data_IF_279660425977
#
_entry.id   IF_279660425977
#
_cell.length_a   1.000
_cell.length_b   1.000
_cell.length_c   1.000
_cell.angle_alpha   90.00
_cell.angle_beta   90.00
_cell.angle_gamma   90.00
#
_symmetry.space_group_name_H-M   'P 1'
#
loop_
_entity.id
_entity.type
_entity.pdbx_description
1 polymer ?
#
# COMPACT_ATOMS: atom_id res chain seq x y z
N UNK A 1 -51.48 2.57 82.19
CA UNK A 1 -50.29 2.01 81.61
C UNK A 1 -49.83 1.05 81.24
N UNK A 2 -50.28 0.28 80.21
CA UNK A 2 -49.96 -0.86 79.39
C UNK A 2 -49.08 -0.97 78.44
N UNK A 3 -47.52 -1.44 79.01
CA UNK A 3 -45.91 -1.45 78.08
C UNK A 3 -46.67 -2.38 76.97
N UNK A 4 -46.78 -2.50 76.01
CA UNK A 4 -47.20 -3.83 75.14
C UNK A 4 -45.81 -4.16 74.59
N UNK A 5 -45.50 -5.26 75.04
CA UNK A 5 -44.61 -6.19 75.27
C UNK A 5 -44.19 -6.82 73.80
N UNK A 6 -43.56 -6.55 72.93
CA UNK A 6 -43.30 -6.73 71.90
C UNK A 6 -42.60 -8.58 71.83
N UNK A 7 -42.80 -9.04 71.16
CA UNK A 7 -42.59 -10.29 71.46
C UNK A 7 -41.43 -10.37 70.51
N UNK A 8 -39.83 -11.70 71.05
CA UNK A 8 -39.31 -11.39 70.56
C UNK A 8 -38.94 -12.47 68.95
N UNK A 9 -40.12 -13.47 69.05
CA UNK A 9 -40.38 -14.35 67.60
C UNK A 9 -40.52 -13.09 66.54
N UNK A 10 -41.25 -12.11 66.36
CA UNK A 10 -41.10 -11.46 65.28
C UNK A 10 -40.09 -10.89 64.69
N UNK A 11 -38.86 -10.69 65.53
CA UNK A 11 -37.78 -10.15 64.94
C UNK A 11 -36.66 -11.47 64.24
N UNK A 12 -37.10 -12.45 65.01
CA UNK A 12 -36.16 -13.45 63.84
C UNK A 12 -36.48 -13.86 62.64
N UNK A 13 -38.10 -14.16 62.53
CA UNK A 13 -38.62 -14.24 61.45
C UNK A 13 -38.49 -12.91 59.97
N UNK A 14 -38.07 -11.67 60.64
CA UNK A 14 -38.04 -10.97 59.64
C UNK A 14 -36.73 -10.92 59.00
N UNK A 15 -35.81 -11.40 60.06
CA UNK A 15 -33.79 -11.12 59.57
C UNK A 15 -33.68 -12.63 58.67
N UNK A 16 -34.79 -13.99 58.91
CA UNK A 16 -34.86 -14.81 57.75
C UNK A 16 -35.35 -14.43 56.66
N UNK A 17 -36.46 -13.78 56.81
CA UNK A 17 -37.04 -13.25 55.01
C UNK A 17 -36.30 -12.41 54.65
N UNK A 18 -35.01 -11.68 55.12
CA UNK A 18 -34.13 -11.04 54.76
C UNK A 18 -32.94 -11.70 54.25
N UNK A 19 -32.44 -12.54 55.11
CA UNK A 19 -31.51 -13.53 54.59
C UNK A 19 -31.50 -13.92 53.52
N UNK A 20 -32.62 -14.81 53.61
CA UNK A 20 -33.68 -15.64 52.34
C UNK A 20 -33.79 -14.64 51.23
N UNK A 21 -34.01 -13.66 51.35
CA UNK A 21 -34.21 -12.82 50.00
C UNK A 21 -32.63 -12.36 49.45
N UNK A 22 -31.70 -12.21 50.38
CA UNK A 22 -30.12 -11.44 50.43
C UNK A 22 -29.86 -12.52 49.05
N UNK A 23 -29.67 -13.76 49.95
CA UNK A 23 -29.00 -14.90 49.13
C UNK A 23 -29.82 -15.72 47.91
N UNK A 24 -30.85 -15.06 47.81
CA UNK A 24 -31.56 -15.45 45.73
C UNK A 24 -31.31 -14.43 45.26
N UNK A 25 -30.87 -13.36 46.20
CA UNK A 25 -30.27 -11.64 45.19
C UNK A 25 -29.12 -12.25 44.80
N UNK A 26 -28.20 -12.76 45.48
CA UNK A 26 -26.42 -13.16 45.31
C UNK A 26 -26.72 -14.27 43.74
N UNK A 27 -27.81 -15.82 44.45
CA UNK A 27 -27.66 -16.56 43.21
C UNK A 27 -28.48 -16.12 42.14
N UNK A 28 -29.25 -14.90 41.78
CA UNK A 28 -29.43 -14.20 40.39
C UNK A 28 -28.28 -13.29 40.24
N UNK A 29 -27.44 -13.15 40.57
CA UNK A 29 -26.28 -12.25 40.40
C UNK A 29 -24.96 -12.65 40.15
N UNK A 30 -25.04 -14.09 40.57
CA UNK A 30 -24.21 -14.43 40.22
C UNK A 30 -23.96 -15.71 38.87
N UNK A 31 -25.79 -16.08 38.97
CA UNK A 31 -25.78 -16.89 37.87
C UNK A 31 -26.02 -15.63 36.46
N UNK A 32 -26.24 -14.40 36.38
CA UNK A 32 -26.35 -13.63 35.39
C UNK A 32 -24.77 -13.46 34.87
N UNK A 33 -23.92 -13.66 35.95
CA UNK A 33 -22.12 -13.25 35.68
C UNK A 33 -21.89 -14.30 34.62
N UNK A 34 -22.18 -15.23 35.61
CA UNK A 34 -21.99 -17.00 34.74
C UNK A 34 -22.57 -16.86 33.43
N UNK A 35 -23.96 -16.28 33.14
CA UNK A 35 -24.61 -16.50 31.80
C UNK A 35 -23.54 -15.36 30.67
N UNK A 36 -23.16 -14.13 31.24
CA UNK A 36 -22.24 -13.66 30.46
C UNK A 36 -20.91 -13.45 30.05
N UNK A 37 -20.43 -14.42 30.97
CA UNK A 37 -18.88 -15.07 31.14
C UNK A 37 -19.23 -16.13 30.24
N UNK A 38 -20.53 -17.08 29.80
CA UNK A 38 -20.43 -18.42 28.73
C UNK A 38 -20.70 -17.51 27.62
N UNK A 39 -21.41 -16.39 27.40
CA UNK A 39 -22.03 -15.41 26.45
C UNK A 39 -20.44 -15.21 25.80
N UNK A 40 -19.63 -13.95 26.55
CA UNK A 40 -18.23 -13.44 25.89
C UNK A 40 -17.64 -15.05 25.56
N UNK A 41 -17.74 -15.96 26.10
CA UNK A 41 -16.90 -17.11 25.70
C UNK A 41 -17.38 -17.64 24.14
N UNK A 42 -18.64 -18.02 24.28
CA UNK A 42 -19.54 -18.48 23.16
C UNK A 42 -19.23 -17.63 21.67
N UNK A 43 -19.19 -16.47 22.29
CA UNK A 43 -18.92 -14.59 20.80
C UNK A 43 -17.40 -15.43 20.70
N UNK A 44 -16.39 -15.25 21.64
CA UNK A 44 -15.51 -15.77 21.16
C UNK A 44 -14.85 -16.75 20.45
N UNK A 45 -15.55 -17.82 21.09
CA UNK A 45 -15.45 -19.50 20.43
C UNK A 45 -16.45 -19.21 18.77
N UNK A 46 -17.41 -18.81 18.81
CA UNK A 46 -17.97 -18.46 17.59
C UNK A 46 -16.73 -17.46 16.55
N UNK A 47 -16.11 -16.65 17.59
CA UNK A 47 -15.47 -15.31 16.05
C UNK A 47 -14.50 -16.49 15.73
N UNK A 48 -13.95 -17.02 16.44
CA UNK A 48 -12.31 -17.92 16.18
C UNK A 48 -12.68 -19.16 15.14
N UNK A 49 -13.86 -18.86 14.05
CA UNK A 49 -13.81 -19.85 12.99
C UNK A 49 -12.68 -19.40 11.97
N UNK A 50 -11.97 -20.02 11.08
CA UNK A 50 -11.06 -19.32 10.46
C UNK A 50 -12.04 -19.52 8.72
N UNK A 51 -12.34 -18.40 8.63
CA UNK A 51 -13.32 -18.37 7.18
C UNK A 51 -12.26 -18.69 6.14
N UNK A 52 -12.78 -19.71 5.70
CA UNK A 52 -12.21 -20.00 3.88
C UNK A 52 -12.35 -18.54 2.70
N UNK A 53 -10.76 -18.11 2.32
CA UNK A 53 -11.27 -17.31 1.67
C UNK A 53 -11.15 -17.40 0.23
N UNK A 54 -12.17 -17.83 -0.83
CA UNK A 54 -11.74 -18.57 -2.00
C UNK A 54 -11.26 -17.44 -2.66
N UNK A 55 -10.46 -18.12 -3.87
CA UNK A 55 -9.31 -17.66 -5.17
C UNK A 55 -9.96 -17.82 -6.68
N UNK A 56 -9.63 -16.90 -7.34
CA UNK A 56 -9.72 -16.85 -8.28
C UNK A 56 -8.82 -17.41 -9.65
N UNK A 57 -8.68 -18.03 -9.85
CA UNK A 57 -7.05 -17.99 -11.39
C UNK A 57 -7.18 -16.91 -11.85
N UNK A 58 -6.25 -15.82 -11.99
CA UNK A 58 -5.69 -14.95 -13.55
C UNK A 58 -5.45 -15.47 -14.61
N UNK A 59 -5.76 -15.80 -15.83
CA UNK A 59 -5.28 -15.91 -16.74
C UNK A 59 -4.08 -14.88 -17.19
N UNK A 60 -2.95 -15.13 -16.23
CA UNK A 60 -2.09 -14.32 -16.54
C UNK A 60 -1.01 -15.07 -15.74
N UNK A 61 0.68 -14.82 -15.82
CA UNK A 61 1.75 -15.53 -14.49
C UNK A 61 2.69 -14.24 -14.11
N UNK A 62 3.25 -14.35 -13.06
CA UNK A 62 3.99 -13.50 -12.44
C UNK A 62 5.06 -12.99 -12.93
N UNK A 63 5.44 -13.52 -13.76
CA UNK A 63 6.97 -13.53 -14.50
C UNK A 63 6.59 -11.80 -15.39
N UNK A 64 4.80 -12.00 -15.78
CA UNK A 64 4.86 -11.15 -16.84
C UNK A 64 4.22 -9.25 -16.52
N UNK A 65 5.59 -9.11 -15.67
CA UNK A 65 4.78 -7.93 -15.02
C UNK A 65 3.78 -7.56 -14.88
N UNK A 66 3.28 -8.12 -13.81
CA UNK A 66 1.97 -7.70 -13.40
C UNK A 66 1.81 -6.75 -12.72
N UNK A 67 0.96 -5.73 -12.54
CA UNK A 67 0.59 -4.71 -12.21
C UNK A 67 -0.77 -4.56 -11.84
N UNK A 68 -0.73 -3.83 -10.09
CA UNK A 68 -2.50 -3.39 -9.70
C UNK A 68 -2.49 -2.50 -10.74
N UNK A 69 -3.80 -2.29 -11.03
CA UNK A 69 -4.69 -1.23 -12.12
C UNK A 69 -6.40 -1.61 -11.37
N UNK A 70 -6.66 -0.05 -10.66
CA UNK A 70 -8.12 -0.44 -10.78
C UNK A 70 -8.93 -1.45 -9.52
N UNK A 71 -9.59 -2.42 -10.21
CA UNK A 71 -10.52 -3.41 -10.14
C UNK A 71 -9.30 -4.56 -10.32
N UNK A 72 -8.28 -4.47 -11.23
CA UNK A 72 -8.12 -5.63 -11.20
C UNK A 72 -6.53 -5.87 -11.46
N UNK A 73 -5.98 -5.96 -12.87
CA UNK A 73 -4.37 -6.16 -12.90
C UNK A 73 -4.25 -6.07 -14.62
N UNK A 74 -3.13 -5.27 -14.68
CA UNK A 74 -2.77 -4.96 -16.08
C UNK A 74 -1.26 -5.71 -15.75
N UNK A 75 -1.29 -6.51 -17.31
CA UNK A 75 0.08 -7.71 -17.55
C UNK A 75 0.43 -7.52 -19.32
N UNK A 76 1.75 -7.64 -19.54
CA UNK A 76 2.41 -7.98 -20.96
C UNK A 76 2.70 -9.65 -21.04
N UNK A 77 2.30 -9.53 -22.29
CA UNK A 77 2.35 -11.12 -22.76
C UNK A 77 3.48 -11.49 -24.25
N UNK A 78 4.12 -10.57 -24.22
CA UNK A 78 5.20 -9.46 -25.49
C UNK A 78 4.62 -9.73 -26.55
N UNK A 79 3.42 -9.69 -26.76
CA UNK A 79 2.50 -8.85 -27.82
C UNK A 79 1.55 -7.53 -27.70
N UNK A 80 1.00 -8.16 -26.42
CA UNK A 80 0.16 -7.08 -25.52
C UNK A 80 -0.21 -6.48 -24.48
N UNK A 81 -0.45 -5.52 -23.93
CA UNK A 81 -0.83 -4.69 -22.73
C UNK A 81 -2.34 -5.80 -22.30
N UNK A 82 -2.61 -6.18 -21.73
CA UNK A 82 -4.10 -7.07 -20.92
C UNK A 82 -4.55 -6.31 -19.56
N UNK A 83 -5.84 -5.75 -19.70
CA UNK A 83 -6.48 -6.23 -18.94
C UNK A 83 -7.37 -6.50 -17.52
N UNK A 84 -7.38 -7.02 -16.60
CA UNK A 84 -7.96 -8.59 -16.60
C UNK A 84 -8.53 -7.97 -14.65
N UNK A 85 -10.15 -7.92 -15.01
CA UNK A 85 -10.76 -7.68 -13.46
C UNK A 85 -10.10 -8.73 -12.54
N UNK A 86 -11.00 -8.52 -11.20
CA UNK A 86 -10.50 -9.58 -10.53
C UNK A 86 -11.19 -10.52 -10.17
N UNK A 87 -12.37 -10.89 -11.18
CA UNK A 87 -12.99 -12.24 -11.17
C UNK A 87 -12.37 -13.27 -12.44
N UNK A 88 -11.12 -12.55 -12.76
CA UNK A 88 -10.47 -13.36 -14.29
C UNK A 88 -11.14 -13.03 -15.77
N UNK A 89 -12.07 -12.15 -15.65
CA UNK A 89 -11.98 -11.86 -16.98
C UNK A 89 -11.18 -10.69 -17.75
N UNK A 90 -10.97 -10.98 -18.83
CA UNK A 90 -10.03 -10.07 -19.90
C UNK A 90 -11.14 -9.02 -20.14
N UNK A 91 -10.84 -7.83 -19.72
CA UNK A 91 -12.06 -6.44 -20.14
C UNK A 91 -11.17 -6.19 -21.46
N UNK A 92 -10.27 -5.80 -21.66
CA UNK A 92 -9.60 -5.00 -23.20
C UNK A 92 -7.85 -5.83 -23.22
N UNK A 93 -7.62 -5.94 -23.95
CA UNK A 93 -6.37 -5.56 -24.80
C UNK A 93 -5.65 -4.65 -25.93
N UNK A 94 -4.60 -4.10 -25.59
CA UNK A 94 -4.11 -3.07 -26.55
C UNK A 94 -2.90 -3.63 -27.38
N UNK A 95 -2.76 -3.59 -28.05
CA UNK A 95 -1.37 -4.34 -29.21
C UNK A 95 0.01 -3.68 -29.19
N UNK A 96 1.00 -3.77 -28.59
CA UNK A 96 2.42 -3.41 -28.86
C UNK A 96 3.10 -3.93 -29.38
N UNK A 97 4.47 -3.63 -29.36
CA UNK A 97 6.27 -4.42 -30.01
C UNK A 97 6.61 -5.14 -28.72
N UNK A 98 7.25 -6.29 -29.34
CA UNK A 98 7.91 -6.94 -28.51
C UNK A 98 9.18 -5.50 -27.35
N UNK A 99 9.31 -6.41 -26.13
CA UNK A 99 10.53 -5.91 -25.75
C UNK A 99 9.16 -4.33 -25.04
N UNK A 100 7.94 -4.30 -25.03
CA UNK A 100 7.29 -3.13 -24.12
C UNK A 100 7.55 -3.50 -23.05
N UNK A 101 7.18 -1.75 -22.29
CA UNK A 101 7.54 -1.70 -21.00
C UNK A 101 6.13 -0.68 -20.71
N UNK A 102 5.38 -0.56 -19.41
CA UNK A 102 4.47 0.15 -18.97
C UNK A 102 4.65 0.80 -17.71
N UNK A 103 3.52 1.90 -17.72
CA UNK A 103 3.35 2.04 -16.17
C UNK A 103 1.87 2.58 -16.19
N UNK A 104 1.39 2.51 -15.37
CA UNK A 104 -0.05 3.02 -14.73
C UNK A 104 -0.32 4.16 -13.29
N UNK A 105 -0.90 4.84 -13.89
CA UNK A 105 -1.74 5.60 -12.72
C UNK A 105 -3.18 5.08 -12.12
N UNK A 106 -3.63 5.87 -11.67
CA UNK A 106 -4.85 5.16 -11.32
C UNK A 106 -6.12 5.20 -12.23
N UNK A 107 -5.83 5.78 -13.15
CA UNK A 107 -6.60 6.55 -14.59
C UNK A 107 -6.10 6.08 -15.63
N UNK A 108 -4.97 6.00 -15.79
CA UNK A 108 -4.41 6.06 -17.36
C UNK A 108 -2.92 5.14 -17.43
N UNK A 109 -2.70 4.63 -18.74
CA UNK A 109 -1.49 3.47 -18.57
C UNK A 109 -0.67 4.47 -19.87
N UNK A 110 1.07 4.37 -19.64
CA UNK A 110 1.95 5.06 -20.69
C UNK A 110 2.54 3.33 -20.98
N UNK A 111 2.68 3.24 -22.47
CA UNK A 111 3.17 2.07 -22.60
C UNK A 111 4.10 2.68 -24.07
N UNK A 112 5.29 2.57 -23.68
CA UNK A 112 6.77 2.39 -25.14
C UNK A 112 7.37 1.06 -25.03
N UNK A 113 7.95 1.29 -26.18
CA UNK A 113 9.06 0.26 -26.84
C UNK A 113 9.76 0.82 -28.02
N UNK A 114 11.19 1.14 -26.92
CA UNK A 114 12.26 1.30 -27.80
C UNK A 114 12.19 3.27 -28.32
N UNK A 115 11.74 3.97 -29.21
CA UNK A 115 11.05 5.20 -29.75
C UNK A 115 9.49 4.73 -29.11
N UNK A 116 8.28 4.20 -29.51
CA UNK A 116 6.98 4.11 -29.55
C UNK A 116 6.70 4.52 -28.37
N UNK A 117 5.87 5.30 -28.23
CA UNK A 117 4.80 5.62 -26.86
C UNK A 117 3.61 5.86 -27.25
N UNK A 118 2.93 5.08 -26.38
CA UNK A 118 1.17 5.31 -26.14
C UNK A 118 0.91 5.51 -25.06
N UNK A 119 0.01 6.15 -24.85
CA UNK A 119 -0.86 7.11 -23.79
C UNK A 119 -2.04 6.20 -24.11
N UNK A 120 -2.84 5.65 -22.91
CA UNK A 120 -4.19 4.26 -23.25
C UNK A 120 -4.85 4.77 -21.70
N UNK A 121 -6.32 5.49 -21.80
CA UNK A 121 -7.47 5.40 -20.59
C UNK A 121 -7.01 4.25 -19.90
N UNK A 122 -8.18 4.26 -18.88
CA UNK A 122 -8.54 3.35 -18.56
C UNK A 122 -9.36 2.24 -19.14
N UNK A 123 -10.17 2.25 -19.97
CA UNK A 123 -10.94 1.47 -20.85
C UNK A 123 -9.60 1.14 -22.20
N UNK A 124 -8.59 1.08 -22.11
CA UNK A 124 -7.72 0.34 -22.72
C UNK A 124 -7.67 0.88 -24.38
N UNK A 125 -8.36 2.30 -24.22
CA UNK A 125 -8.07 3.11 -25.76
C UNK A 125 -6.62 4.06 -25.82
N UNK A 126 -6.11 4.09 -26.92
CA UNK A 126 -4.91 5.15 -27.06
C UNK A 126 -5.81 6.68 -27.21
N UNK A 127 -5.40 7.25 -26.74
CA UNK A 127 -5.38 8.65 -26.47
C UNK A 127 -4.34 9.28 -27.53
N UNK A 128 -3.33 8.79 -27.66
CA UNK A 128 -1.80 9.09 -28.10
C UNK A 128 -0.64 8.12 -28.47
N UNK A 129 -0.75 7.81 -29.82
CA UNK A 129 0.22 7.04 -30.34
C UNK A 129 1.31 7.72 -31.40
N UNK A 130 2.19 7.69 -30.81
CA UNK A 130 3.42 8.06 -31.86
C UNK A 130 4.81 7.72 -31.39
N UNK A 131 5.57 7.64 -32.28
CA UNK A 131 7.09 7.37 -31.97
C UNK A 131 7.72 8.70 -31.45
N UNK A 132 8.86 9.05 -30.77
CA UNK A 132 9.71 10.17 -30.06
C UNK A 132 10.62 10.10 -31.22
N UNK A 133 11.71 10.65 -30.93
CA UNK A 133 12.45 10.89 -31.58
C UNK A 133 13.98 10.39 -31.15
N UNK A 134 14.15 10.17 -29.89
CA UNK A 134 14.63 9.28 -29.48
C UNK A 134 14.24 8.27 -28.61
N UNK A 135 15.25 6.52 -27.99
CA UNK A 135 14.53 5.92 -27.74
C UNK A 135 14.37 6.55 -25.82
N UNK A 136 12.59 5.85 -25.94
CA UNK A 136 12.24 5.98 -24.19
C UNK A 136 13.43 5.20 -23.53
N UNK A 137 14.31 5.92 -22.26
CA UNK A 137 14.02 5.19 -21.09
C UNK A 137 13.41 4.89 -20.42
N UNK A 138 12.41 5.34 -19.77
CA UNK A 138 11.51 4.79 -19.09
C UNK A 138 9.99 6.43 -19.23
N UNK A 139 8.98 5.58 -18.87
CA UNK A 139 8.03 7.23 -18.65
C UNK A 139 7.39 7.20 -17.40
N UNK A 140 6.67 7.79 -16.98
CA UNK A 140 5.68 8.17 -15.84
C UNK A 140 4.45 8.22 -16.30
N UNK A 141 2.95 8.25 -15.99
CA UNK A 141 1.56 9.33 -16.24
C UNK A 141 1.08 9.61 -14.72
N UNK A 142 0.36 10.45 -14.99
CA UNK A 142 -0.62 10.85 -13.81
C UNK A 142 -1.87 11.02 -14.50
N UNK A 143 -2.77 11.79 -13.59
CA UNK A 143 -4.28 11.98 -14.06
C UNK A 143 -4.10 12.82 -15.01
N UNK A 144 -3.40 13.87 -15.55
CA UNK A 144 -3.26 14.31 -16.91
C UNK A 144 -2.22 14.95 -17.85
N UNK A 145 -1.16 14.38 -16.75
CA UNK A 145 0.44 15.29 -17.53
C UNK A 145 0.62 13.11 -17.64
N UNK A 146 1.95 13.40 -18.44
CA UNK A 146 2.96 11.78 -18.64
C UNK A 146 4.27 12.74 -19.03
N UNK A 147 5.35 12.20 -18.42
CA UNK A 147 6.82 12.55 -18.09
C UNK A 147 6.87 11.48 -19.22
N UNK A 148 7.77 11.92 -19.65
CA UNK A 148 8.85 10.82 -20.86
C UNK A 148 10.51 11.22 -20.78
N UNK A 149 11.17 10.04 -20.60
CA UNK A 149 12.59 10.41 -19.96
C UNK A 149 12.99 9.78 -21.15
N UNK A 150 14.10 10.33 -22.66
CA UNK A 150 15.05 10.12 -23.25
C UNK A 150 16.61 10.01 -23.25
N UNK A 151 17.39 9.87 -24.38
CA UNK A 151 18.76 9.76 -24.06
C UNK A 151 19.19 8.77 -23.36
N UNK A 152 20.72 9.11 -22.88
CA UNK A 152 21.63 7.97 -22.52
C UNK A 152 21.53 8.16 -21.14
N UNK A 153 21.57 7.20 -20.24
CA UNK A 153 21.70 6.90 -18.87
C UNK A 153 22.46 8.30 -17.80
N UNK A 154 23.28 9.20 -18.41
CA UNK A 154 24.25 10.39 -17.89
C UNK A 154 23.65 11.57 -18.33
N UNK A 155 22.81 11.47 -19.55
CA UNK A 155 22.47 12.70 -20.08
C UNK A 155 21.12 12.47 -20.65
N UNK A 156 19.72 12.44 -19.66
CA UNK A 156 18.49 12.10 -19.59
C UNK A 156 17.52 13.61 -20.29
N UNK A 157 17.01 13.64 -21.21
CA UNK A 157 16.12 14.81 -21.36
C UNK A 157 14.93 14.21 -21.19
N UNK A 158 14.20 15.49 -20.21
CA UNK A 158 12.63 15.29 -19.82
C UNK A 158 11.83 15.62 -21.06
N UNK A 159 10.81 15.02 -21.41
CA UNK A 159 9.66 15.56 -21.73
C UNK A 159 8.45 15.29 -21.22
N UNK A 160 7.51 16.76 -20.83
CA UNK A 160 6.32 16.68 -20.35
C UNK A 160 5.09 16.98 -21.36
N UNK A 161 4.31 15.71 -21.37
CA UNK A 161 3.02 16.09 -22.21
C UNK A 161 1.65 16.34 -21.70
N UNK A 162 0.80 16.57 -21.91
CA UNK A 162 -1.01 15.92 -22.11
C UNK A 162 -1.49 14.61 -22.43
N UNK A 163 -2.20 14.03 -21.88
CA UNK A 163 -2.50 12.64 -22.57
C UNK A 163 -2.89 12.56 -23.99
N UNK A 164 -3.57 13.59 -24.61
CA UNK A 164 -3.50 13.93 -26.05
C UNK A 164 -1.89 14.08 -26.58
N UNK A 165 -1.01 14.09 -26.35
CA UNK A 165 0.52 13.92 -26.53
C UNK A 165 1.04 15.33 -26.60
N UNK A 166 0.16 16.68 -26.66
CA UNK A 166 1.04 18.36 -26.71
C UNK A 166 1.66 18.31 -26.04
N UNK A 167 2.97 19.01 -26.33
CA UNK A 167 4.21 19.38 -25.96
C UNK A 167 3.79 20.12 -24.26
N UNK A 168 4.08 20.43 -23.06
CA UNK A 168 3.76 21.00 -22.16
C UNK A 168 5.24 22.17 -21.70
N UNK A 169 6.10 20.76 -21.58
CA UNK A 169 7.78 21.41 -21.09
C UNK A 169 8.55 20.41 -21.41
N UNK A 170 9.88 20.57 -21.62
CA UNK A 170 11.48 19.97 -21.39
C UNK A 170 12.46 20.35 -20.86
N UNK A 171 12.88 19.58 -20.34
CA UNK A 171 14.70 20.25 -19.94
C UNK A 171 15.23 19.49 -20.43
N UNK A 172 16.78 19.27 -21.50
CA UNK A 172 17.73 18.83 -22.58
C UNK A 172 18.85 18.77 -21.12
N UNK A 173 19.44 19.66 -20.34
CA UNK A 173 20.26 19.81 -19.86
C UNK A 173 20.76 19.45 -18.43
N UNK A 174 19.44 20.13 -17.44
CA UNK A 174 19.28 19.15 -16.20
C UNK A 174 19.95 18.93 -15.23
N UNK A 175 19.75 16.90 -16.24
CA UNK A 175 20.80 15.90 -15.96
C UNK A 175 22.04 15.52 -16.75
N UNK A 176 22.66 16.36 -17.36
CA UNK A 176 24.00 16.18 -18.15
C UNK A 176 24.74 15.80 -16.79
N UNK A 177 25.44 14.46 -16.73
CA UNK A 177 26.46 13.75 -15.83
C UNK A 177 25.73 13.46 -14.82
N UNK A 178 24.55 13.48 -14.75
CA UNK A 178 23.82 12.96 -13.33
C UNK A 178 22.90 11.58 -14.11
N UNK A 179 22.74 10.67 -13.08
CA UNK A 179 21.72 9.07 -13.37
C UNK A 179 20.11 9.80 -12.61
N UNK A 180 19.31 10.08 -13.76
CA UNK A 180 17.77 10.49 -13.61
C UNK A 180 17.77 8.89 -13.22
N UNK A 181 16.79 8.72 -12.11
CA UNK A 181 16.78 7.47 -11.53
C UNK A 181 14.87 7.12 -11.44
N UNK A 182 14.41 8.37 -11.27
CA UNK A 182 12.72 7.99 -11.32
C UNK A 182 12.29 9.70 -11.16
N UNK A 183 10.96 9.49 -11.33
CA UNK A 183 10.43 10.86 -11.37
C UNK A 183 8.40 10.60 -11.21
N UNK A 184 8.17 11.42 -10.86
CA UNK A 184 6.36 11.64 -10.80
C UNK A 184 5.25 12.87 -10.56
N UNK A 185 4.17 12.73 -10.82
CA UNK A 185 3.09 14.07 -10.53
C UNK A 185 2.69 13.51 -9.11
N UNK A 186 2.51 14.99 -8.55
CA UNK A 186 1.57 14.96 -7.16
C UNK A 186 0.89 16.58 -6.88
N UNK A 187 0.11 16.48 -6.25
CA UNK A 187 -0.72 17.56 -6.13
C UNK A 187 -2.18 17.13 -7.13
N UNK A 188 -3.32 18.30 -6.91
CA UNK A 188 -4.35 17.92 -7.21
C UNK A 188 -4.22 18.04 -9.38
N UNK A 189 -4.70 17.18 -9.63
CA UNK A 189 -4.34 16.96 -11.05
C UNK A 189 -2.73 16.93 -11.22
N UNK A 190 -2.02 16.63 -11.34
CA UNK A 190 -0.50 16.71 -11.92
C UNK A 190 0.03 18.22 -11.37
N UNK A 191 -0.50 18.99 -10.76
CA UNK A 191 -0.41 20.39 -11.04
C UNK A 191 0.92 20.07 -10.62
N UNK A 192 2.01 19.43 -10.10
CA UNK A 192 3.33 19.89 -9.80
C UNK A 192 3.96 18.28 -9.82
N UNK A 193 5.72 18.08 -10.30
CA UNK A 193 6.04 16.83 -10.59
C UNK A 193 7.39 17.05 -9.71
N UNK A 194 8.14 15.58 -9.23
CA UNK A 194 9.38 15.65 -8.82
C UNK A 194 9.88 14.60 -9.75
N UNK A 195 11.60 14.95 -9.38
CA UNK A 195 12.65 14.02 -10.19
C UNK A 195 13.59 13.80 -9.18
N UNK A 196 14.10 12.63 -9.39
CA UNK A 196 15.24 12.22 -8.01
C UNK A 196 16.02 11.39 -8.95
N UNK A 197 17.53 12.44 -8.86
CA UNK A 197 18.93 12.12 -9.71
C UNK A 197 20.02 11.74 -8.85
N UNK A 198 21.14 11.03 -9.45
CA UNK A 198 22.22 10.82 -8.61
C UNK A 198 23.61 11.76 -9.31
N UNK A 199 23.93 11.92 -8.56
CA UNK A 199 25.44 12.48 -8.98
C UNK A 199 26.59 11.90 -8.34
N UNK A 200 27.03 11.18 -9.33
CA UNK A 200 27.95 9.65 -9.07
C UNK A 200 29.70 10.43 -9.30
N UNK A 201 29.80 11.53 -10.32
CA UNK A 201 31.57 11.92 -10.49
C UNK A 201 31.43 13.30 -9.30
N UNK A 202 30.26 13.46 -8.53
CA UNK A 202 30.80 14.25 -7.30
C UNK A 202 32.26 13.95 -6.49
N UNK A 203 32.82 14.37 -5.36
CA UNK A 203 33.70 14.04 -5.08
C UNK A 203 32.76 12.80 -3.68
N UNK A 204 31.53 13.44 -3.16
CA UNK A 204 30.50 12.44 -2.31
C UNK A 204 29.39 12.13 -3.10
N UNK A 205 29.14 11.21 -3.55
CA UNK A 205 27.38 10.85 -4.27
C UNK A 205 26.50 11.66 -3.70
N UNK A 206 25.68 12.26 -4.43
CA UNK A 206 24.76 13.05 -3.95
C UNK A 206 23.49 12.63 -4.72
N UNK A 207 22.73 12.88 -4.29
CA UNK A 207 20.96 12.85 -4.25
C UNK A 207 20.94 14.02 -4.51
N UNK A 208 19.64 14.29 -5.55
CA UNK A 208 19.08 15.69 -5.75
C UNK A 208 17.14 15.39 -6.07
N UNK A 209 16.50 15.60 -5.42
CA UNK A 209 15.27 15.32 -5.38
C UNK A 209 14.86 17.29 -5.74
N UNK A 210 14.15 16.94 -7.17
CA UNK A 210 14.26 18.37 -8.05
C UNK A 210 12.36 18.55 -7.80
N UNK A 211 11.89 20.13 -7.52
CA UNK A 211 10.17 19.59 -7.66
C UNK A 211 9.49 20.91 -8.85
N UNK A 212 9.13 20.82 -9.30
CA UNK A 212 8.75 21.35 -10.40
C UNK A 212 7.14 22.05 -10.62
N UNK A 213 6.56 23.19 -11.44
CA UNK A 213 5.54 23.46 -11.23
C UNK A 213 5.35 22.76 -12.93
N UNK A 214 4.55 21.88 -13.26
CA UNK A 214 4.33 21.60 -14.60
C UNK A 214 3.58 22.83 -15.38
N UNK A 215 4.69 23.08 -16.37
CA UNK A 215 4.78 23.98 -17.35
C UNK A 215 5.81 25.38 -17.01
N UNK A 216 6.12 25.09 -16.09
CA UNK A 216 7.63 25.95 -15.74
C UNK A 216 8.73 25.16 -15.24
N UNK A 217 8.88 23.92 -15.15
CA UNK A 217 10.30 23.43 -14.65
C UNK A 217 10.86 24.22 -14.01
N UNK A 218 10.24 24.89 -12.52
CA UNK A 218 11.08 25.76 -11.99
C UNK A 218 10.65 26.03 -10.63
N UNK A 219 10.45 24.97 -9.62
CA UNK A 219 9.58 25.24 -8.37
C UNK A 219 10.99 25.06 -6.99
N UNK A 220 11.52 24.15 -7.03
CA UNK A 220 12.87 23.63 -5.90
C UNK A 220 13.85 22.94 -5.81
N UNK A 221 14.34 23.10 -5.17
CA UNK A 221 15.52 21.54 -4.68
C UNK A 221 16.23 21.01 -4.03
N UNK A 222 16.48 20.07 -3.59
CA UNK A 222 16.64 19.74 -2.45
C UNK A 222 18.23 18.62 -2.73
N UNK A 223 19.62 19.53 -2.03
CA UNK A 223 20.43 18.20 -2.71
C UNK A 223 20.91 16.96 -0.92
N UNK A 224 21.20 15.78 -1.25
CA UNK A 224 20.83 15.27 -0.13
C UNK A 224 22.17 14.00 -0.26
N UNK A 225 23.28 14.97 0.51
CA UNK A 225 24.54 14.82 0.67
C UNK A 225 24.66 13.68 0.88
N UNK A 226 25.38 12.45 0.99
CA UNK A 226 26.10 11.25 1.57
C UNK A 226 24.46 9.94 1.97
N UNK A 227 23.34 10.69 1.13
CA UNK A 227 22.04 9.78 1.40
C UNK A 227 21.44 9.59 0.01
N UNK A 228 21.07 8.33 -0.04
CA UNK A 228 20.86 8.03 -1.59
C UNK A 228 18.87 7.54 -1.22
N UNK A 229 17.83 8.44 -1.48
CA UNK A 229 16.60 7.62 -1.50
C UNK A 229 16.36 6.60 -2.65
N UNK A 230 15.35 5.72 -2.17
CA UNK A 230 15.16 4.67 -3.02
C UNK A 230 14.18 4.41 -3.19
N UNK A 231 13.02 5.18 -2.74
CA UNK A 231 11.87 5.65 -3.00
C UNK A 231 11.04 7.15 -2.67
N UNK A 232 10.41 7.59 -3.26
CA UNK A 232 9.49 9.22 -3.59
C UNK A 232 8.34 8.49 -3.13
N UNK A 233 7.50 9.19 -2.18
CA UNK A 233 6.18 8.98 -2.33
C UNK A 233 5.53 10.57 -1.72
N UNK A 234 4.46 10.70 -2.47
CA UNK A 234 3.77 11.46 -1.50
C UNK A 234 2.08 11.67 -1.10
N UNK A 235 2.62 12.08 0.29
CA UNK A 235 1.29 11.60 0.94
C UNK A 235 1.35 12.79 1.78
N UNK A 236 -0.14 13.13 2.28
CA UNK A 236 -0.45 14.52 2.88
C UNK A 236 0.44 15.54 2.58
N UNK A 237 0.08 15.97 1.64
CA UNK A 237 0.67 16.80 1.15
C UNK A 237 2.45 17.43 1.06
N UNK A 238 3.00 16.10 1.48
CA UNK A 238 4.36 16.20 1.69
C UNK A 238 5.26 15.24 0.46
N UNK A 239 6.29 15.50 -0.09
CA UNK A 239 6.83 14.48 -0.40
C UNK A 239 8.33 13.76 0.51
N UNK A 240 7.97 12.78 0.38
CA UNK A 240 8.38 11.64 1.35
C UNK A 240 9.25 10.79 0.84
N UNK A 241 11.04 10.94 1.60
CA UNK A 241 11.92 10.56 0.61
C UNK A 241 12.41 9.34 1.59
N UNK A 242 12.59 8.10 0.84
CA UNK A 242 12.85 7.06 1.80
C UNK A 242 14.80 6.49 1.62
N UNK A 243 15.43 6.60 2.15
CA UNK A 243 17.03 6.16 2.26
C UNK A 243 17.01 5.06 3.16
N UNK A 244 18.27 4.34 3.62
CA UNK A 244 18.29 3.41 4.55
C UNK A 244 18.14 3.97 5.58
N UNK A 245 18.52 4.71 5.66
CA UNK A 245 18.68 5.09 7.27
C UNK A 245 17.72 6.81 7.98
N UNK A 246 17.28 6.95 7.39
CA UNK A 246 15.98 8.34 7.47
C UNK A 246 15.19 8.15 5.89
N UNK A 247 13.76 8.77 6.41
CA UNK A 247 12.56 9.27 6.07
C UNK A 247 12.98 10.78 5.67
N UNK A 248 13.02 11.21 4.79
CA UNK A 248 13.24 12.88 4.65
C UNK A 248 11.28 13.30 4.40
N UNK A 249 11.35 14.69 4.58
CA UNK A 249 9.66 14.82 4.03
C UNK A 249 10.08 16.29 3.54
N UNK A 250 10.06 16.91 2.53
CA UNK A 250 9.86 18.03 2.30
C UNK A 250 7.97 18.34 1.46
N UNK A 251 8.12 19.90 1.93
CA UNK A 251 6.85 20.81 0.90
C UNK A 251 6.81 20.63 -0.98
N UNK A 252 5.93 20.97 -0.92
CA UNK A 252 5.84 21.02 -2.45
C UNK A 252 6.40 22.01 -3.14
N UNK A 253 7.80 23.01 -2.50
CA UNK A 253 8.87 23.26 -3.28
C UNK A 253 9.95 22.66 -2.85
N UNK A 254 9.80 21.11 -2.66
CA UNK A 254 11.34 20.89 -1.77
C UNK A 254 12.03 21.85 -0.96
N UNK A 255 11.19 22.21 -0.16
CA UNK A 255 11.95 23.04 1.41
C UNK A 255 11.68 21.51 2.26
N UNK A 256 12.65 20.90 3.06
CA UNK A 256 12.91 19.79 4.36
C UNK A 256 11.76 20.50 5.07
N UNK A 257 10.98 19.46 5.74
CA UNK A 257 10.47 19.75 6.69
C UNK A 257 10.92 18.76 8.10
N UNK A 258 11.93 19.59 8.28
CA UNK A 258 12.80 18.84 9.47
C UNK A 258 11.61 17.81 10.67
N UNK A 259 10.40 18.53 11.08
CA UNK A 259 10.18 18.04 12.29
C UNK A 259 9.19 16.77 11.63
N UNK A 260 9.05 16.95 10.41
CA UNK A 260 8.43 15.37 9.61
C UNK A 260 8.91 13.82 9.18
N UNK A 261 10.63 14.42 9.66
CA UNK A 261 11.47 13.22 9.06
C UNK A 261 11.49 12.31 10.17
N UNK A 262 12.13 10.91 10.12
CA UNK A 262 11.46 9.87 10.79
C UNK A 262 12.66 8.90 10.82
N UNK A 263 13.37 8.77 11.71
CA UNK A 263 14.49 7.56 11.82
C UNK A 263 13.97 5.75 11.31
N UNK A 264 14.30 5.54 9.78
CA UNK A 264 13.42 4.24 9.38
C UNK A 264 14.90 3.35 9.28
N UNK A 265 15.92 3.51 10.18
CA UNK A 265 16.99 2.13 9.86
C UNK A 265 16.69 1.08 10.17
N UNK A 266 17.42 0.39 9.54
CA UNK A 266 16.87 -1.30 9.72
C UNK A 266 15.49 -1.62 9.10
N UNK A 267 14.62 -0.55 8.60
CA UNK A 267 13.09 -0.76 7.52
C UNK A 267 13.21 -0.13 6.02
N UNK A 268 12.95 -0.91 5.12
CA UNK A 268 12.18 -0.42 3.99
C UNK A 268 10.71 -0.10 3.85
N UNK A 269 10.70 0.92 2.92
CA UNK A 269 9.11 1.02 2.14
C UNK A 269 8.59 -0.19 1.85
N UNK A 270 7.03 -0.71 2.17
CA UNK A 270 6.48 -1.71 1.67
C UNK A 270 5.38 -1.38 0.47
N UNK A 271 4.15 -0.31 1.61
CA UNK A 271 3.57 0.61 0.79
C UNK A 271 2.79 1.55 1.69
N UNK A 272 1.68 2.19 1.25
CA UNK A 272 1.02 3.47 1.51
C UNK A 272 -0.18 3.44 1.10
N UNK A 273 -0.89 4.23 2.17
CA UNK A 273 -2.26 4.59 1.67
C UNK A 273 -2.59 5.89 2.05
N UNK A 274 -3.61 6.66 1.18
CA UNK A 274 -3.97 7.94 1.59
C UNK A 274 -5.57 7.93 0.89
N UNK A 275 -6.53 8.06 1.80
CA UNK A 275 -7.92 7.36 1.72
C UNK A 275 -8.58 8.84 1.50
N UNK A 276 -9.49 9.17 0.84
CA UNK A 276 -9.96 10.23 0.79
C UNK A 276 -10.66 10.87 2.41
N UNK A 277 -10.64 10.28 3.10
CA UNK A 277 -11.50 10.41 4.78
C UNK A 277 -10.53 9.80 5.32
N UNK A 278 -9.84 10.35 6.56
CA UNK A 278 -9.00 9.33 7.27
C UNK A 278 -7.21 9.81 7.22
N UNK A 279 -6.62 8.83 8.69
CA UNK A 279 -5.38 9.03 8.06
C UNK A 279 -4.22 8.44 7.07
N UNK A 280 -3.85 9.13 6.39
CA UNK A 280 -2.61 8.57 5.18
C UNK A 280 -1.40 7.76 6.08
N UNK A 281 -1.54 6.79 5.54
CA UNK A 281 -0.18 5.83 6.51
C UNK A 281 0.86 5.23 5.48
N UNK A 282 2.15 4.94 6.04
CA UNK A 282 3.02 4.58 5.55
C UNK A 282 3.65 3.11 5.96
N UNK A 283 2.95 1.90 5.25
CA UNK A 283 3.98 0.71 6.07
C UNK A 283 4.95 -0.11 5.42
N UNK A 284 6.28 -0.08 6.46
CA UNK A 284 7.09 -0.75 6.26
C UNK A 284 7.17 -2.02 6.97
N UNK A 285 8.72 -3.10 6.05
CA UNK A 285 9.02 -4.28 6.63
C UNK A 285 10.58 -3.60 6.73
N UNK A 286 11.06 -5.30 7.81
CA UNK A 286 12.20 -5.22 8.51
C UNK A 286 12.93 -5.41 7.26
N UNK A 287 14.48 -4.40 7.05
CA UNK A 287 15.68 -4.61 5.98
C UNK A 287 16.10 -5.67 5.68
N UNK A 288 16.52 -6.64 7.12
CA UNK A 288 17.40 -7.44 7.77
C UNK A 288 16.25 -8.57 7.97
N UNK A 289 16.48 -9.58 6.98
CA UNK A 289 15.72 -10.70 7.02
C UNK A 289 17.09 -11.81 7.24
N UNK A 290 17.31 -12.35 8.29
CA UNK A 290 18.08 -13.67 8.43
C UNK A 290 18.31 -13.98 7.58
N UNK A 291 20.04 -14.48 7.05
CA UNK A 291 20.17 -15.12 5.90
C UNK A 291 19.40 -16.31 6.02
N UNK A 292 18.62 -16.38 5.07
CA UNK A 292 17.84 -17.56 4.39
C UNK A 292 16.37 -17.74 4.64
N UNK A 293 15.73 -16.67 5.39
CA UNK A 293 14.45 -16.37 5.39
C UNK A 293 13.76 -15.68 4.70
N UNK A 294 12.66 -16.45 3.93
CA UNK A 294 11.89 -15.76 2.81
C UNK A 294 10.37 -14.91 3.38
N UNK A 295 10.70 -14.47 4.40
CA UNK A 295 9.44 -13.33 4.99
C UNK A 295 9.71 -12.96 6.28
N UNK A 296 8.68 -12.01 6.12
CA UNK A 296 8.77 -10.75 7.20
C UNK A 296 7.65 -11.65 8.37
N UNK A 297 8.22 -10.99 9.58
CA UNK A 297 7.53 -11.33 10.57
C UNK A 297 7.33 -10.43 11.81
N UNK A 298 7.79 -8.20 11.13
CA UNK A 298 7.60 -7.35 11.76
C UNK A 298 6.86 -6.37 10.71
N UNK A 299 5.83 -5.34 11.15
CA UNK A 299 6.10 -4.65 10.62
C UNK A 299 6.15 -3.07 11.24
N UNK A 300 6.14 -1.90 10.81
CA UNK A 300 5.99 -0.64 11.40
C UNK A 300 5.28 0.28 10.51
N UNK A 301 4.19 0.65 10.80
CA UNK A 301 3.23 1.95 9.96
C UNK A 301 3.62 3.05 10.86
N UNK A 302 4.04 3.97 9.86
CA UNK A 302 3.93 5.49 10.13
C UNK A 302 2.92 6.67 9.54
N UNK A 303 2.73 7.57 10.10
CA UNK A 303 2.25 8.32 9.71
C UNK A 303 2.63 9.96 10.72
N UNK A 304 1.98 10.72 10.71
CA UNK A 304 1.85 12.24 11.24
C UNK A 304 1.36 11.84 12.75
N UNK A 305 2.42 12.09 13.70
CA UNK A 305 2.24 11.90 14.61
C UNK A 305 1.71 10.27 14.81
N UNK A 306 2.28 9.46 14.43
CA UNK A 306 1.78 7.81 14.36
C UNK A 306 2.94 7.17 14.56
N UNK A 307 3.01 6.45 15.13
CA UNK A 307 4.75 5.24 14.80
C UNK A 307 4.25 4.08 15.65
N UNK A 308 3.99 3.04 15.19
CA UNK A 308 3.82 1.53 15.87
C UNK A 308 4.01 0.42 14.94
N UNK A 309 5.06 -0.55 15.77
CA UNK A 309 5.38 -1.81 15.59
C UNK A 309 4.45 -2.82 15.49
N UNK A 310 4.23 -4.22 14.71
CA UNK A 310 3.37 -4.81 15.20
C UNK A 310 4.10 -6.17 14.77
N UNK A 311 4.05 -7.30 15.28
CA UNK A 311 4.40 -8.65 15.51
C UNK A 311 3.26 -9.29 14.63
N UNK A 312 3.95 -10.19 13.62
CA UNK A 312 2.71 -10.64 12.43
C UNK A 312 2.79 -12.28 13.20
N UNK A 313 1.63 -13.22 13.13
CA UNK A 313 1.23 -14.19 13.67
C UNK A 313 2.40 -15.08 13.08
N UNK A 314 3.12 -15.20 11.98
CA UNK A 314 3.82 -15.99 11.34
C UNK A 314 4.82 -15.34 9.98
N UNK A 315 5.32 -15.93 9.02
CA UNK A 315 5.99 -15.50 8.27
C UNK A 315 5.32 -14.85 7.21
N UNK A 316 5.29 -14.04 6.41
CA UNK A 316 4.55 -13.10 6.17
C UNK A 316 5.44 -12.45 4.36
N UNK A 317 5.19 -13.38 3.49
CA UNK A 317 5.43 -12.77 1.66
C UNK A 317 5.09 -11.80 1.54
N UNK A 318 4.05 -11.33 2.52
CA UNK A 318 4.03 -9.39 1.90
C UNK A 318 2.61 -8.91 2.49
N UNK A 319 2.80 -7.76 2.47
CA UNK A 319 1.78 -7.02 3.40
C UNK A 319 1.18 -5.59 3.32
N UNK A 320 0.40 -5.18 2.93
CA UNK A 320 -0.21 -4.09 2.03
C UNK A 320 -1.47 -3.36 3.41
N UNK A 321 -1.09 -1.68 3.25
CA UNK A 321 -2.34 -1.03 4.12
C UNK A 321 -3.11 -0.62 3.22
N UNK A 322 -4.31 -0.10 3.36
CA UNK A 322 -5.73 0.38 2.90
C UNK A 322 -6.63 0.65 4.06
N UNK A 323 -6.80 2.10 3.96
CA UNK A 323 -7.26 2.54 4.65
C UNK A 323 -6.80 2.33 6.53
N UNK A 324 -7.21 2.09 7.58
CA UNK A 324 -7.33 2.24 8.75
C UNK A 324 -6.57 0.34 8.63
N UNK A 325 -6.68 -0.42 7.76
CA UNK A 325 -6.52 -2.27 7.74
C UNK A 325 -5.49 -2.45 7.52
N UNK A 326 -4.72 -3.61 7.82
CA UNK A 326 -3.38 -3.79 7.81
C UNK A 326 -3.61 -5.55 6.97
N UNK A 327 -3.08 -6.02 6.22
CA UNK A 327 -3.37 -6.85 5.31
C UNK A 327 -1.79 -7.45 5.25
N UNK A 328 -1.71 -8.93 5.90
CA UNK A 328 -0.19 -9.40 5.60
C UNK A 328 -0.53 -10.90 4.98
N UNK A 329 0.11 -11.72 3.90
CA UNK A 329 0.16 -12.77 3.48
C UNK A 329 0.98 -13.83 4.17
N UNK A 330 0.64 -14.92 4.35
CA UNK A 330 1.70 -15.93 4.40
C UNK A 330 1.09 -17.36 3.45
N UNK A 331 1.85 -18.54 3.33
CA UNK A 331 1.63 -19.30 2.46
C UNK A 331 0.34 -19.75 2.44
N UNK A 332 -0.72 -20.26 3.91
CA UNK A 332 -2.23 -20.49 3.61
C UNK A 332 -2.44 -19.55 3.96
N UNK A 333 -2.42 -18.22 4.97
CA UNK A 333 -3.31 -17.38 5.63
C UNK A 333 -2.80 -16.12 5.32
N UNK A 334 -4.12 -15.53 5.11
CA UNK A 334 -3.81 -14.13 5.37
C UNK A 334 -4.35 -14.01 6.96
N UNK A 335 -3.44 -12.67 7.63
CA UNK A 335 -3.89 -11.83 8.49
C UNK A 335 -4.09 -10.45 8.40
N UNK A 336 -5.65 -10.32 8.93
CA UNK A 336 -6.12 -9.13 8.60
C UNK A 336 -6.36 -8.28 10.20
N UNK A 337 -5.74 -7.14 10.33
CA UNK A 337 -5.79 -6.25 11.63
C UNK A 337 -6.17 -4.85 11.18
N UNK A 338 -6.00 -3.96 12.45
CA UNK A 338 -5.92 -2.50 11.95
C UNK A 338 -4.95 -1.98 12.79
N UNK A 339 -4.48 -0.64 11.95
CA UNK A 339 -3.77 -0.18 12.66
C UNK A 339 -3.99 1.05 13.96
N UNK A 340 -4.93 1.03 14.34
CA UNK A 340 -5.13 0.92 15.87
C UNK A 340 -4.90 -0.10 16.71
N UNK A 341 -4.76 -1.37 16.00
CA UNK A 341 -4.84 -2.48 16.99
C UNK A 341 -3.50 -3.28 16.78
N UNK A 342 -3.14 -4.14 17.93
CA UNK A 342 -2.04 -5.17 17.48
C UNK A 342 -2.64 -6.70 17.16
N UNK A 343 -3.72 -6.71 17.30
CA UNK A 343 -4.69 -7.99 16.55
C UNK A 343 -4.97 -8.43 15.23
N UNK A 344 -4.24 -9.24 15.36
CA UNK A 344 -4.37 -9.48 13.87
C UNK A 344 -5.43 -11.41 13.24
N UNK A 345 -6.07 -11.18 12.69
CA UNK A 345 -7.66 -12.33 12.72
C UNK A 345 -6.88 -13.20 11.59
N UNK A 346 -6.45 -14.41 11.96
CA UNK A 346 -6.06 -15.71 10.35
C UNK A 346 -7.56 -15.62 9.95
N UNK A 347 -7.21 -15.68 8.12
CA UNK A 347 -8.14 -16.13 7.13
C UNK A 347 -7.63 -17.32 6.38
N UNK A 348 -8.15 -18.15 6.27
CA UNK A 348 -7.36 -19.47 5.69
C UNK A 348 -7.54 -19.05 3.78
N UNK A 349 -6.25 -19.36 3.85
CA UNK A 349 -6.83 -18.71 1.54
C UNK A 349 -6.50 -20.28 1.21
N UNK A 350 -7.10 -20.56 0.61
CA UNK A 350 -7.08 -21.56 -0.61
C UNK A 350 -6.77 -21.25 -2.00
N UNK A 351 -6.05 -21.75 -2.22
CA UNK A 351 -5.18 -21.50 -3.61
C UNK A 351 -5.69 -22.73 -4.92
N UNK A 352 -6.64 -22.86 -5.36
CA UNK A 352 -6.73 -24.34 -6.18
C UNK A 352 -6.04 -25.21 -5.72
N UNK A 353 -5.32 -26.43 -5.84
CA UNK A 353 -5.52 -27.63 -5.47
C UNK A 353 -4.69 -27.32 -3.86
N UNK A 354 -4.34 -26.08 -3.25
CA UNK A 354 -4.10 -25.92 -1.73
C UNK A 354 -2.64 -25.36 -1.89
N UNK A 355 -2.35 -25.17 -2.87
CA UNK A 355 -0.79 -24.61 -3.13
C UNK A 355 -0.81 -23.25 -2.17
N UNK A 356 0.83 -23.04 -1.51
CA UNK A 356 0.66 -21.92 -0.58
C UNK A 356 0.99 -20.39 -1.72
N UNK A 357 0.88 -19.44 -1.09
CA UNK A 357 0.97 -18.19 -1.22
C UNK A 357 2.63 -17.87 -1.33
N UNK A 358 3.28 -17.46 -2.63
CA UNK A 358 4.55 -17.09 -2.67
C UNK A 358 4.99 -16.17 -3.08
N UNK A 359 3.71 -15.22 -3.20
CA UNK A 359 4.39 -13.61 -3.53
C UNK A 359 3.11 -13.16 -3.12
N UNK A 360 2.97 -11.62 -2.88
CA UNK A 360 1.89 -10.70 -2.61
C UNK A 360 2.54 -9.85 -3.65
N UNK A 361 1.42 -9.09 -4.83
CA UNK A 361 1.46 -8.54 -5.98
C UNK A 361 0.67 -6.78 -5.26
N UNK A 362 -0.21 -6.80 -4.83
CA UNK A 362 -0.74 -5.76 -4.23
C UNK A 362 -2.31 -5.94 -3.94
N UNK A 363 -3.21 -4.73 -3.58
CA UNK A 363 -4.50 -4.44 -3.51
C UNK A 363 -5.02 -3.90 -4.30
N UNK A 364 -6.16 -4.26 -4.96
CA UNK A 364 -7.31 -3.61 -5.79
C UNK A 364 -8.02 -2.78 -5.57
N UNK A 365 -8.55 -1.73 -5.88
CA UNK A 365 -9.63 -0.72 -5.19
C UNK A 365 -11.14 -1.22 -5.16
N UNK A 366 -11.56 -2.68 -5.23
CA UNK A 366 -12.74 -3.31 -5.17
C UNK A 366 -12.41 -4.66 -4.09
N UNK A 367 -11.26 -4.64 -3.11
CA UNK A 367 -11.28 -4.88 -2.22
C UNK A 367 -10.92 -6.56 -2.23
N UNK A 368 -10.05 -6.77 -3.64
CA UNK A 368 -9.50 -8.02 -3.93
C UNK A 368 -8.11 -8.39 -3.57
N UNK A 369 -6.88 -8.82 -3.22
CA UNK A 369 -5.98 -9.30 -2.87
C UNK A 369 -5.25 -9.93 -4.05
N UNK A 370 -4.37 -9.67 -4.63
CA UNK A 370 -3.43 -10.24 -6.06
C UNK A 370 -2.45 -10.82 -5.51
N UNK A 371 -2.50 -12.42 -5.46
CA UNK A 371 -1.22 -12.85 -5.32
C UNK A 371 -1.08 -14.13 -5.72
N UNK A 372 0.52 -14.38 -6.04
CA UNK A 372 1.14 -15.56 -6.79
C UNK A 372 1.35 -16.86 -6.07
N UNK A 373 1.17 -17.77 -6.47
CA UNK A 373 1.56 -19.25 -6.33
C UNK A 373 3.05 -19.88 -7.12
N UNK A 374 3.87 -19.82 -7.16
CA UNK A 374 4.95 -20.15 -8.14
C UNK A 374 4.78 -18.55 -9.30
N UNK A 375 4.61 -19.12 -10.25
CA UNK A 375 4.18 -18.48 -11.74
C UNK A 375 2.70 -17.81 -11.75
N UNK A 376 1.93 -19.20 -11.17
CA UNK A 376 0.15 -18.60 -11.45
C UNK A 376 0.04 -17.66 -10.13
N UNK A 377 -0.93 -16.78 -10.85
CA UNK A 377 -1.62 -15.34 -10.25
C UNK A 377 -2.85 -15.56 -9.52
N UNK A 378 -3.45 -15.13 -8.87
CA UNK A 378 -4.51 -15.53 -8.11
C UNK A 378 -5.46 -14.04 -7.56
N UNK A 379 -6.55 -14.03 -7.60
CA UNK A 379 -7.45 -12.57 -7.40
C UNK A 379 -8.33 -13.74 -5.71
N UNK A 380 -7.53 -13.08 -4.33
CA UNK A 380 -8.23 -13.79 -3.05
C UNK A 380 -9.08 -12.19 -2.66
N UNK A 381 -10.28 -12.45 -2.34
CA UNK A 381 -11.44 -11.77 -1.71
C UNK A 381 -10.61 -11.26 -0.43
N UNK A 382 -10.79 -9.99 0.11
CA UNK A 382 -10.80 -9.70 1.36
C UNK A 382 -11.59 -9.80 2.54
N UNK A 383 -11.30 -10.21 3.35
CA UNK A 383 -12.29 -10.29 4.62
C UNK A 383 -13.42 -8.69 4.88
N UNK A 384 -14.64 -8.32 5.18
CA UNK A 384 -14.95 -6.54 5.18
C UNK A 384 -15.55 -6.67 6.51
#
# INVERSE_FOLDING_TARGET
>A
MEKKMRSPLMSEQQHEAQRKRQIRNWAILLGCIAAAVILIVVINLAGSGTHTITSTVLPCYAYQDVTIFQDGVLYYDGASIHFINATGSIEWSYPVSDGASFYASDTNIIVWADSQLAILNDQGRSTFNRAMDEPIQFARIGQKHAVIVTGDDLDATIYVKDLQGAHIDSDTTRFDGQLLLDCGFYGSSDQYMWTLSYDFYAPIVTSTLSTFQVGQMNTGTATLTKHLPTKVVYLNDRLHAFTTQQLYTYDYRGVEDTAGNMIVYGWRYLDHTQPKRGNAYILLAPTNQASGETGMSDLRVISTGFDRRYTLPAQCVGAAVDGESIYAFSGQYMYAGKVASQRFYAHQIQLGDGRPVTEFIGLTSNGYAIVASNSEVFSVTLPR
#
